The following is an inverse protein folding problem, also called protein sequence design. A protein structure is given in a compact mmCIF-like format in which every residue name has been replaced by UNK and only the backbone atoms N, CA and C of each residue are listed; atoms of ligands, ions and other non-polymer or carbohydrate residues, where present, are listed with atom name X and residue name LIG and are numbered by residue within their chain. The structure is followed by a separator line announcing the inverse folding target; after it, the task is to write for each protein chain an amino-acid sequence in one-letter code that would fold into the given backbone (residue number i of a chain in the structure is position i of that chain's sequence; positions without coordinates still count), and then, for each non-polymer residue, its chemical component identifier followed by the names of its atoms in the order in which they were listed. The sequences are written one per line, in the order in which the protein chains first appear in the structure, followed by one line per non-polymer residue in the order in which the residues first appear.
data_IF_635485656640
#
_entry.id   IF_635485656640
#
_cell.length_a   1.000
_cell.length_b   1.000
_cell.length_c   1.000
_cell.angle_alpha   90.00
_cell.angle_beta   90.00
_cell.angle_gamma   90.00
#
_symmetry.space_group_name_H-M   'P 1'
#
loop_
_entity.id
_entity.type
_entity.pdbx_description
1 polymer ?
#
# COMPACT_ATOMS: atom_id res chain seq x y z
N UNK A 1 -0.84 -15.50 -9.57
CA UNK A 1 -0.34 -14.35 -11.11
C UNK A 1 -0.62 -12.89 -10.53
N UNK A 2 0.16 -12.51 -10.03
CA UNK A 2 -0.58 -10.73 -10.21
C UNK A 2 -0.54 -9.82 -11.62
N UNK A 3 -1.74 -9.79 -11.67
CA UNK A 3 -1.90 -9.18 -13.43
C UNK A 3 -1.16 -7.32 -12.91
N UNK A 4 -0.33 -7.08 -13.78
CA UNK A 4 -0.06 -5.77 -13.86
C UNK A 4 -1.27 -5.01 -14.12
N UNK A 5 -1.93 -4.27 -13.38
CA UNK A 5 -3.01 -3.09 -13.88
C UNK A 5 -2.48 -1.81 -14.18
N UNK A 6 -2.77 -1.42 -15.21
CA UNK A 6 -2.73 0.05 -15.85
C UNK A 6 -3.10 1.16 -15.65
N UNK A 7 -2.52 2.56 -14.98
CA UNK A 7 -3.05 3.63 -14.84
C UNK A 7 -4.14 4.14 -16.00
N UNK A 8 -5.39 4.67 -15.24
CA UNK A 8 -5.84 4.63 -16.39
C UNK A 8 -5.93 6.56 -16.22
N UNK A 9 -6.78 7.38 -17.57
CA UNK A 9 -6.99 8.86 -17.04
C UNK A 9 -8.58 8.95 -17.54
N UNK A 10 -8.96 9.16 -16.00
CA UNK A 10 -10.28 9.72 -15.97
C UNK A 10 -10.60 10.77 -15.34
N UNK A 11 -11.80 11.67 -16.02
CA UNK A 11 -11.86 13.15 -15.66
C UNK A 11 -10.20 14.11 -15.76
N UNK A 12 -9.60 13.90 -16.18
CA UNK A 12 -8.01 14.86 -15.79
C UNK A 12 -7.50 14.29 -14.57
N UNK A 13 -8.00 12.88 -13.56
CA UNK A 13 -7.43 12.56 -12.58
C UNK A 13 -6.61 11.29 -13.54
N UNK A 14 -5.94 10.11 -12.12
CA UNK A 14 -4.87 9.05 -12.58
C UNK A 14 -6.06 8.46 -11.71
N UNK A 15 -6.59 6.89 -12.10
CA UNK A 15 -7.15 6.02 -11.91
C UNK A 15 -6.58 4.45 -11.64
N UNK A 16 -6.45 4.12 -10.84
CA UNK A 16 -6.28 2.69 -10.47
C UNK A 16 -7.26 1.31 -9.96
N UNK A 17 -7.19 0.33 -10.49
CA UNK A 17 -8.32 -0.35 -10.11
C UNK A 17 -7.56 -1.40 -9.21
N UNK A 18 -7.94 -1.58 -7.76
CA UNK A 18 -7.96 -2.75 -7.27
C UNK A 18 -8.65 -4.27 -6.86
N UNK A 19 -8.38 -4.95 -7.28
CA UNK A 19 -8.74 -6.41 -7.33
C UNK A 19 -9.47 -6.52 -5.98
N UNK A 20 -10.82 -6.77 -5.50
CA UNK A 20 -11.48 -7.18 -4.80
C UNK A 20 -10.86 -8.49 -4.12
N UNK A 21 -10.55 -9.58 -5.08
CA UNK A 21 -9.85 -10.55 -4.02
C UNK A 21 -8.64 -10.43 -3.09
N UNK A 22 -8.29 -9.47 -3.54
CA UNK A 22 -6.44 -8.77 -2.83
C UNK A 22 -7.35 -8.10 -1.71
N UNK A 23 -8.24 -7.29 -1.47
CA UNK A 23 -8.89 -6.21 -0.51
C UNK A 23 -9.19 -7.37 0.60
N UNK A 24 -10.32 -8.28 0.26
CA UNK A 24 -10.64 -9.60 0.92
C UNK A 24 -9.38 -9.88 1.45
N UNK A 25 -8.70 -10.47 0.90
CA UNK A 25 -7.64 -11.41 1.60
C UNK A 25 -6.86 -10.66 2.46
N UNK A 26 -6.78 -9.63 2.50
CA UNK A 26 -6.27 -8.16 3.41
C UNK A 26 -6.43 -7.84 4.64
N UNK A 27 -8.47 -8.59 4.54
CA UNK A 27 -9.20 -8.08 5.43
C UNK A 27 -9.61 -6.32 5.11
N UNK A 28 -9.30 -6.25 4.52
CA UNK A 28 -9.51 -4.15 4.19
C UNK A 28 -11.67 -4.45 3.79
N UNK A 29 -11.96 -5.43 3.04
CA UNK A 29 -13.73 -5.59 3.25
C UNK A 29 -13.94 -6.96 3.52
N UNK A 30 -15.25 -7.04 3.77
CA UNK A 30 -15.49 -8.76 4.60
C UNK A 30 -16.38 -9.07 3.68
N UNK A 31 -17.25 -8.20 3.13
CA UNK A 31 -17.73 -8.30 1.64
C UNK A 31 -18.00 -7.94 0.46
N UNK A 32 -19.27 -7.51 -0.19
CA UNK A 32 -19.27 -6.87 -1.39
C UNK A 32 -19.51 -4.90 -1.13
N UNK A 33 -18.74 -3.95 -1.33
CA UNK A 33 -19.09 -3.06 -1.03
C UNK A 33 -21.52 -2.71 -1.01
N UNK A 34 -21.42 -2.32 -0.17
CA UNK A 34 -22.58 -1.55 -0.58
C UNK A 34 -22.78 -0.58 -1.39
N UNK A 35 -23.89 -0.31 -2.11
CA UNK A 35 -24.23 0.69 -2.77
C UNK A 35 -23.92 2.06 -2.13
N UNK A 36 -22.87 2.53 -2.65
CA UNK A 36 -22.82 4.22 -2.04
C UNK A 36 -21.83 3.76 -0.88
N UNK A 37 -20.93 2.79 -0.60
CA UNK A 37 -20.25 2.88 0.03
C UNK A 37 -18.60 3.95 -0.24
N UNK A 38 -18.56 4.92 0.49
CA UNK A 38 -17.54 5.28 0.60
C UNK A 38 -16.55 5.31 1.83
N UNK A 39 -15.32 4.97 1.12
CA UNK A 39 -13.84 5.02 2.16
C UNK A 39 -12.88 6.42 1.95
N UNK A 40 -12.75 6.78 3.19
CA UNK A 40 -11.58 7.82 3.81
C UNK A 40 -10.77 7.15 3.48
N UNK A 41 -9.37 8.07 2.64
CA UNK A 41 -8.29 7.39 2.49
C UNK A 41 -7.14 8.52 2.77
N UNK A 42 -6.31 8.58 3.06
CA UNK A 42 -4.84 9.25 3.02
C UNK A 42 -3.96 8.87 2.00
N UNK A 43 -3.26 10.06 1.15
CA UNK A 43 -2.28 9.69 0.05
C UNK A 43 -1.29 10.68 0.43
N UNK A 44 -0.13 9.93 0.30
CA UNK A 44 1.41 10.10 0.49
C UNK A 44 1.88 10.34 -0.67
N UNK A 45 2.52 11.53 -1.41
CA UNK A 45 3.76 11.00 -2.34
C UNK A 45 4.86 11.22 -1.87
N UNK A 46 5.83 9.29 -2.34
CA UNK A 46 6.78 9.35 -2.14
C UNK A 46 7.86 9.65 -2.97
N UNK A 47 7.98 10.07 -4.51
CA UNK A 47 8.39 10.60 -5.26
C UNK A 47 7.91 10.47 -6.64
N UNK A 48 8.77 10.13 -7.70
CA UNK A 48 8.42 10.39 -9.26
C UNK A 48 7.40 9.08 -9.09
N UNK A 49 6.22 9.20 -9.61
CA UNK A 49 5.15 8.41 -9.86
C UNK A 49 4.85 7.18 -8.81
N UNK A 50 5.49 7.12 -7.43
CA UNK A 50 5.28 6.28 -5.91
C UNK A 50 4.10 7.45 -5.13
N UNK A 51 2.86 6.61 -4.99
CA UNK A 51 1.89 7.34 -4.18
C UNK A 51 2.09 5.96 -2.80
N UNK A 52 1.53 6.20 -1.56
CA UNK A 52 1.27 5.27 -0.48
C UNK A 52 -0.45 5.56 -0.45
N UNK A 53 -0.70 4.53 -0.53
CA UNK A 53 -2.25 5.06 -0.27
C UNK A 53 -2.90 4.34 1.28
N UNK A 54 -3.32 4.89 2.38
CA UNK A 54 -4.05 4.38 3.80
C UNK A 54 -4.64 4.58 3.68
N UNK A 55 -5.83 3.19 3.94
CA UNK A 55 -7.15 3.43 4.45
C UNK A 55 -7.41 3.95 6.24
N UNK A 56 -8.53 4.81 6.14
CA UNK A 56 -8.33 5.21 6.88
C UNK A 56 -9.78 4.23 7.45
N UNK A 57 -9.44 3.59 9.17
CA UNK A 57 -10.71 2.50 9.61
C UNK A 57 -11.91 3.73 10.43
N UNK A 58 -13.08 3.42 8.94
CA UNK A 58 -14.47 4.69 9.13
C UNK A 58 -15.05 4.40 10.99
N UNK A 59 -14.60 3.28 11.60
CA UNK A 59 -15.53 2.61 12.70
C UNK A 59 -15.06 3.38 14.12
N UNK A 60 -13.95 4.12 13.85
CA UNK A 60 -13.62 5.16 14.86
C UNK A 60 -12.34 6.15 14.90
N UNK A 61 -13.24 7.22 14.90
CA UNK A 61 -12.14 8.40 15.09
C UNK A 61 -11.13 8.84 13.79
N UNK A 62 -11.37 8.28 12.87
CA UNK A 62 -10.56 8.75 11.61
C UNK A 62 -8.85 8.47 11.75
N UNK A 63 -8.59 7.39 12.44
CA UNK A 63 -7.16 7.72 13.14
C UNK A 63 -6.55 7.27 11.81
N UNK A 64 -5.49 7.42 11.03
CA UNK A 64 -5.00 7.32 10.15
C UNK A 64 -3.34 6.37 10.48
N UNK A 65 -3.70 5.08 10.23
CA UNK A 65 -2.44 3.81 10.80
C UNK A 65 -1.32 4.67 10.67
N UNK A 66 -0.79 5.12 12.28
CA UNK A 66 1.04 5.24 12.01
C UNK A 66 2.18 4.17 11.04
N UNK A 67 2.73 4.96 10.05
CA UNK A 67 3.92 4.13 9.04
C UNK A 67 4.46 3.28 9.91
N UNK A 68 5.20 3.54 10.79
CA UNK A 68 6.38 3.10 11.77
C UNK A 68 5.40 1.71 12.29
N UNK A 69 3.80 1.69 12.65
CA UNK A 69 3.12 0.37 13.50
C UNK A 69 3.05 -0.27 12.43
N UNK A 70 2.67 0.25 11.31
CA UNK A 70 1.78 -0.75 9.94
C UNK A 70 2.69 -1.88 10.02
N UNK A 71 2.80 -3.29 10.13
CA UNK A 71 3.61 -4.87 9.88
C UNK A 71 4.10 -4.75 8.44
N UNK A 72 3.56 -4.29 7.52
CA UNK A 72 4.25 -4.23 6.21
C UNK A 72 4.94 -3.14 5.79
N UNK A 73 5.21 -2.07 6.04
CA UNK A 73 5.86 -1.16 6.61
C UNK A 73 7.28 -1.42 6.80
N UNK A 74 7.35 -2.20 8.38
CA UNK A 74 8.20 -2.78 8.91
C UNK A 74 8.84 -3.85 8.67
N UNK A 75 7.92 -4.72 7.98
CA UNK A 75 8.59 -6.12 6.88
C UNK A 75 9.33 -5.55 5.86
N UNK A 76 8.71 -4.29 4.75
CA UNK A 76 9.42 -3.98 3.89
C UNK A 76 10.62 -3.32 4.65
N UNK A 77 10.58 -2.64 5.57
CA UNK A 77 11.90 -1.47 5.99
C UNK A 77 13.09 -2.91 6.51
N UNK A 78 12.29 -4.25 6.90
CA UNK A 78 13.62 -5.28 7.12
C UNK A 78 14.61 -5.87 5.93
N UNK A 79 12.92 -6.63 5.48
CA UNK A 79 13.71 -6.91 4.09
C UNK A 79 14.61 -5.69 3.39
N UNK A 80 14.37 -4.21 3.54
CA UNK A 80 15.40 -3.32 2.80
C UNK A 80 16.75 -3.56 3.62
N UNK A 81 16.87 -3.73 4.96
CA UNK A 81 18.24 -3.50 5.75
C UNK A 81 18.67 -5.22 5.50
N UNK A 82 18.18 -6.01 5.10
CA UNK A 82 18.36 -7.80 5.02
C UNK A 82 19.31 -6.93 3.55
N UNK A 83 19.23 -6.85 2.97
CA UNK A 83 18.96 -6.76 1.35
C UNK A 83 21.00 -5.42 1.49
N UNK A 84 20.66 -4.56 2.51
CA UNK A 84 21.72 -4.07 2.45
C UNK A 84 22.92 -4.46 3.00
N UNK A 85 23.08 -5.01 4.58
CA UNK A 85 23.75 -6.21 4.80
C UNK A 85 24.49 -7.12 3.87
N UNK A 86 23.40 -7.77 2.93
CA UNK A 86 23.84 -8.51 1.75
C UNK A 86 25.08 -7.77 1.09
N UNK A 87 24.82 -6.53 0.80
CA UNK A 87 25.55 -5.90 -0.13
C UNK A 87 26.81 -5.38 0.51
N UNK A 88 26.66 -5.35 1.78
CA UNK A 88 28.13 -5.30 2.85
C UNK A 88 29.18 -6.20 2.98
N UNK A 89 28.79 -7.09 2.79
CA UNK A 89 29.09 -8.08 2.94
C UNK A 89 30.15 -8.84 1.72
N UNK A 90 29.56 -8.90 0.48
CA UNK A 90 30.46 -9.00 -1.00
C UNK A 90 31.54 -7.48 -1.04
N UNK A 91 31.17 -6.96 -0.74
CA UNK A 91 32.60 -5.60 -0.54
C UNK A 91 34.26 -5.99 0.64
N UNK A 92 33.93 -7.04 1.36
CA UNK A 92 34.89 -6.69 2.08
C UNK A 92 35.53 -8.23 1.85
N UNK A 93 35.38 -9.18 0.53
CA UNK A 93 35.59 -10.88 0.45
C UNK A 93 36.45 -10.24 -0.97
N UNK A 94 36.79 -9.64 -1.60
CA UNK A 94 37.74 -9.00 -2.80
C UNK A 94 39.16 -8.35 -2.39
#
# INVERSE_FOLDING_TARGET
MTTMQSLQVHNKSGQVTLPKSDLRRDGIIEDDFPSGFEQQCVVDRLGRGQFLVRLVNVNGEGDVPDLLEADAVQRAAMQLLLDDDHHRVELELD
#
